data_IF_010443469974
#
_entry.id   IF_010443469974
#
_cell.length_a   1.000
_cell.length_b   1.000
_cell.length_c   1.000
_cell.angle_alpha   90.00
_cell.angle_beta   90.00
_cell.angle_gamma   90.00
#
_symmetry.space_group_name_H-M   'P 1'
#
loop_
_entity.id
_entity.type
_entity.pdbx_description
1 polymer ?
#
# COMPACT_ATOMS: atom_id res chain seq x y z
N UNK A 1 8.42 -3.34 -21.59
CA UNK A 1 7.08 -3.25 -21.11
C UNK A 1 6.38 -2.34 -20.84
N UNK A 2 5.42 -2.00 -20.85
CA UNK A 2 4.69 -0.51 -20.90
C UNK A 2 3.82 -0.67 -19.92
N UNK A 3 4.45 -0.05 -18.38
CA UNK A 3 3.76 -0.24 -17.02
C UNK A 3 2.47 0.81 -17.38
N UNK A 4 1.28 0.21 -16.94
CA UNK A 4 -0.02 1.32 -16.82
C UNK A 4 -0.34 1.86 -15.65
N UNK A 5 -0.75 2.88 -15.43
CA UNK A 5 -1.05 3.52 -14.10
C UNK A 5 -1.97 2.43 -13.22
N UNK A 6 -2.61 1.61 -13.81
CA UNK A 6 -3.68 0.66 -13.03
C UNK A 6 -2.21 -0.27 -12.35
N UNK A 7 -1.65 -1.00 -13.29
CA UNK A 7 -0.49 -1.90 -12.98
C UNK A 7 0.48 -1.45 -12.10
N UNK A 8 0.81 0.11 -11.52
CA UNK A 8 1.67 0.62 -10.58
C UNK A 8 0.63 0.68 -9.30
N UNK A 9 -0.88 1.63 -9.70
CA UNK A 9 -1.37 1.18 -8.40
C UNK A 9 -1.65 0.40 -7.64
N UNK A 10 -1.68 -1.40 -8.35
CA UNK A 10 -2.48 -2.92 -7.98
C UNK A 10 -0.84 -3.09 -7.56
N UNK A 11 0.35 -2.51 -8.22
CA UNK A 11 1.34 -3.28 -7.09
C UNK A 11 2.06 -2.70 -5.57
N UNK A 12 1.59 -1.53 -5.88
CA UNK A 12 1.61 -0.49 -4.35
C UNK A 12 0.78 -0.75 -3.40
N UNK A 13 -0.32 -0.98 -3.73
CA UNK A 13 -1.99 -1.42 -2.46
C UNK A 13 -1.09 -3.02 -2.13
N UNK A 14 -0.79 -3.78 -3.13
CA UNK A 14 -0.29 -4.99 -3.10
C UNK A 14 0.81 -4.93 -2.08
N UNK A 15 1.65 -4.19 -2.19
CA UNK A 15 2.71 -3.78 -1.01
C UNK A 15 2.32 -3.69 -0.13
N UNK A 16 1.30 -2.37 0.09
CA UNK A 16 0.84 -1.60 1.40
C UNK A 16 0.09 -3.26 2.32
N UNK A 17 -0.64 -3.83 1.82
CA UNK A 17 -1.68 -4.59 2.36
C UNK A 17 -0.89 -6.10 2.78
N UNK A 18 0.26 -6.40 2.30
CA UNK A 18 1.28 -7.48 2.72
C UNK A 18 2.11 -6.47 4.10
N UNK A 19 2.47 -5.17 4.10
CA UNK A 19 3.40 -4.40 5.10
C UNK A 19 1.63 -4.38 6.31
N UNK A 20 0.79 -4.49 6.15
CA UNK A 20 0.13 -4.37 7.16
C UNK A 20 -0.96 -5.91 7.76
N UNK A 21 -0.26 -6.61 6.93
CA UNK A 21 -0.38 -7.97 7.46
C UNK A 21 0.65 -8.54 7.98
N UNK A 22 1.69 -7.97 8.05
CA UNK A 22 2.86 -8.20 8.50
C UNK A 22 2.86 -7.37 10.04
N UNK A 23 2.67 -6.12 9.92
CA UNK A 23 2.15 -5.23 11.20
C UNK A 23 1.13 -5.83 12.34
N UNK A 24 0.67 -6.07 11.75
CA UNK A 24 -0.32 -6.88 12.61
C UNK A 24 -0.33 -8.32 13.34
N UNK A 25 0.85 -9.10 12.58
CA UNK A 25 1.11 -10.20 12.70
C UNK A 25 2.06 -10.18 13.42
N UNK A 26 2.63 -8.94 13.89
CA UNK A 26 3.40 -8.60 15.14
C UNK A 26 3.05 -7.86 16.56
N UNK A 27 1.71 -7.82 16.27
CA UNK A 27 0.84 -7.02 17.33
C UNK A 27 0.60 -5.57 17.35
N UNK A 28 1.45 -5.25 15.92
CA UNK A 28 0.40 -3.55 15.61
C UNK A 28 -0.46 -2.65 15.50
N UNK A 29 -1.19 -2.57 16.21
CA UNK A 29 -2.65 -2.57 16.20
C UNK A 29 -3.39 -1.13 15.91
N UNK A 30 -2.11 -0.33 15.60
CA UNK A 30 -2.07 1.17 15.38
C UNK A 30 -0.72 0.90 14.51
N UNK A 31 -1.20 2.07 13.05
CA UNK A 31 0.33 1.96 12.35
C UNK A 31 -0.09 3.26 11.27
N UNK A 32 0.87 4.42 10.77
CA UNK A 32 1.02 5.13 10.19
C UNK A 32 1.38 4.24 8.93
N UNK A 33 1.02 4.70 7.93
CA UNK A 33 1.46 4.59 6.22
C UNK A 33 1.35 5.93 5.73
N UNK A 34 2.72 5.81 5.05
CA UNK A 34 2.66 7.02 3.97
C UNK A 34 3.27 6.76 2.67
N UNK A 35 2.92 7.18 1.90
CA UNK A 35 2.73 6.54 0.43
C UNK A 35 3.16 7.83 -0.43
N UNK A 36 3.90 7.98 -1.47
CA UNK A 36 4.52 8.88 -2.34
C UNK A 36 3.43 8.96 -3.62
N UNK A 37 2.32 7.96 -3.47
CA UNK A 37 1.72 7.79 -4.62
C UNK A 37 0.20 8.87 -4.10
N UNK A 38 -0.62 9.62 -4.44
CA UNK A 38 -1.29 10.71 -4.20
C UNK A 38 -2.75 10.10 -4.51
N UNK A 39 -2.95 9.02 -5.86
CA UNK A 39 -3.87 8.57 -5.62
C UNK A 39 -4.24 7.84 -4.86
N UNK A 40 -3.16 7.20 -3.92
CA UNK A 40 -3.53 5.64 -2.88
C UNK A 40 -4.18 6.44 -1.56
N UNK A 41 -3.10 7.78 -1.07
CA UNK A 41 -3.47 8.92 -0.58
C UNK A 41 -5.10 9.06 -0.51
N UNK A 42 -5.58 9.93 -1.37
CA UNK A 42 -6.61 9.98 -1.71
C UNK A 42 -7.75 9.18 -1.63
N UNK A 43 -7.52 7.58 -1.65
CA UNK A 43 -9.10 6.84 -1.80
C UNK A 43 -8.53 5.93 -0.33
N UNK A 44 -7.24 6.02 0.39
CA UNK A 44 -7.75 5.32 1.94
C UNK A 44 -7.70 6.16 3.39
#
# INVERSE_FOLDING_TARGET
MVTGLTDIFHVEIRAMLEGLKIAWARGFHQVEVESDNALLVDIL
#
